data_IF_247892197451
#
_entry.id   IF_247892197451
#
_cell.length_a   1.000
_cell.length_b   1.000
_cell.length_c   1.000
_cell.angle_alpha   90.00
_cell.angle_beta   90.00
_cell.angle_gamma   90.00
#
_symmetry.space_group_name_H-M   'P 1'
#
loop_
_entity.id
_entity.type
_entity.pdbx_description
1 polymer ?
#
# COMPACT_ATOMS: atom_id res chain seq x y z
N UNK A 1 -10.10 -17.34 -25.65
CA UNK A 1 -10.56 -18.32 -25.04
C UNK A 1 -9.00 -18.27 -24.03
N UNK A 2 -8.35 -17.83 -23.05
CA UNK A 2 -6.44 -17.92 -22.85
C UNK A 2 -6.91 -17.86 -21.40
N UNK A 3 -6.55 -19.21 -21.06
CA UNK A 3 -6.47 -19.38 -19.78
C UNK A 3 -5.57 -18.32 -18.77
N UNK A 4 -5.79 -18.14 -17.77
CA UNK A 4 -4.63 -17.53 -16.68
C UNK A 4 -4.35 -18.15 -15.77
N UNK A 5 -3.20 -17.98 -15.74
CA UNK A 5 -2.28 -18.95 -14.53
C UNK A 5 -2.62 -19.21 -13.50
N UNK A 6 -2.38 -20.38 -12.58
CA UNK A 6 -2.90 -20.63 -10.95
C UNK A 6 -1.66 -19.60 -10.50
N UNK A 7 -2.66 -19.22 -9.25
CA UNK A 7 -1.84 -18.53 -8.02
C UNK A 7 -0.95 -19.50 -7.41
N UNK A 8 0.28 -19.11 -7.25
CA UNK A 8 1.56 -19.63 -6.20
C UNK A 8 1.11 -19.88 -4.84
N UNK A 9 0.51 -21.06 -4.73
CA UNK A 9 0.39 -21.80 -3.47
C UNK A 9 1.65 -22.02 -3.02
N UNK A 10 1.93 -21.05 -1.61
CA UNK A 10 2.88 -21.64 -0.88
C UNK A 10 2.51 -23.06 -0.66
N UNK A 11 2.98 -24.14 -0.19
CA UNK A 11 2.60 -25.44 0.61
C UNK A 11 3.38 -25.71 1.86
N UNK A 12 3.13 -24.98 2.72
CA UNK A 12 3.17 -25.33 3.91
C UNK A 12 2.98 -26.87 4.48
N UNK A 13 4.11 -27.98 4.71
CA UNK A 13 4.25 -29.20 4.90
C UNK A 13 2.77 -29.50 6.64
N UNK A 14 1.97 -29.88 6.34
CA UNK A 14 1.51 -29.46 7.89
C UNK A 14 2.71 -30.72 8.74
N UNK A 15 3.25 -30.24 9.84
CA UNK A 15 3.76 -30.68 11.05
C UNK A 15 3.12 -30.94 12.08
N UNK A 16 2.92 -32.45 12.11
CA UNK A 16 2.03 -32.79 13.21
C UNK A 16 2.25 -32.07 14.44
N UNK A 17 1.64 -32.02 15.63
CA UNK A 17 2.16 -31.32 16.71
C UNK A 17 3.02 -32.08 17.38
N UNK A 18 4.41 -31.79 18.46
CA UNK A 18 4.94 -32.67 19.11
C UNK A 18 4.24 -33.09 19.90
N UNK A 19 4.79 -34.12 21.03
CA UNK A 19 4.59 -34.44 22.49
C UNK A 19 4.40 -34.10 23.34
N UNK A 20 3.56 -34.32 24.25
CA UNK A 20 3.55 -32.46 25.35
C UNK A 20 4.69 -32.32 26.04
N UNK A 21 5.81 -33.17 26.29
CA UNK A 21 6.80 -32.94 27.13
C UNK A 21 7.94 -32.52 27.05
N UNK A 22 8.64 -31.39 25.60
CA UNK A 22 9.53 -31.42 25.45
C UNK A 22 10.07 -29.63 26.20
N UNK A 23 11.60 -29.44 26.49
CA UNK A 23 11.71 -28.36 26.72
C UNK A 23 11.90 -27.04 26.36
N UNK A 24 11.91 -25.87 26.15
CA UNK A 24 11.66 -24.49 25.61
C UNK A 24 12.70 -24.24 24.67
N UNK A 25 12.82 -24.67 23.46
CA UNK A 25 13.95 -24.64 22.38
C UNK A 25 13.96 -23.08 21.89
N UNK A 26 14.71 -22.80 22.25
CA UNK A 26 15.21 -20.97 21.68
C UNK A 26 14.95 -21.41 20.19
N UNK A 27 13.82 -20.93 19.96
CA UNK A 27 13.49 -20.80 18.22
C UNK A 27 13.30 -19.41 18.21
N UNK A 28 13.33 -18.30 17.49
CA UNK A 28 12.98 -17.15 17.55
C UNK A 28 11.73 -17.45 16.80
N UNK A 29 10.55 -17.16 17.51
CA UNK A 29 8.82 -16.73 16.85
C UNK A 29 9.35 -15.86 15.82
N UNK A 30 8.71 -16.57 14.66
CA UNK A 30 8.67 -15.08 13.69
C UNK A 30 6.87 -14.83 13.96
N UNK A 31 6.97 -13.49 14.86
CA UNK A 31 5.88 -12.41 14.71
C UNK A 31 5.34 -12.00 13.57
N UNK A 32 4.41 -13.77 12.86
CA UNK A 32 3.33 -13.69 11.72
C UNK A 32 2.33 -12.47 12.75
N UNK A 33 2.03 -11.80 12.84
CA UNK A 33 0.29 -10.84 12.92
C UNK A 33 -0.31 -11.35 12.18
N UNK A 34 -1.25 -12.03 12.39
CA UNK A 34 -2.79 -12.55 11.87
C UNK A 34 -2.89 -11.53 10.95
N UNK A 35 -2.67 -11.63 9.58
CA UNK A 35 -3.36 -10.77 8.56
C UNK A 35 -4.67 -10.31 8.70
N UNK A 36 -5.42 -9.27 9.76
CA UNK A 36 -6.45 -9.14 9.43
C UNK A 36 -6.96 -9.40 7.83
N UNK A 37 -8.29 -9.72 7.52
CA UNK A 37 -8.55 -9.87 6.19
C UNK A 37 -9.10 -8.41 5.93
N UNK A 38 -9.49 -7.94 4.53
CA UNK A 38 -9.73 -6.62 4.27
C UNK A 38 -11.52 -6.36 4.90
N UNK A 39 -12.07 -7.65 4.68
CA UNK A 39 -13.33 -7.46 5.74
C UNK A 39 -13.46 -7.33 7.21
N UNK A 40 -12.13 -7.71 7.82
CA UNK A 40 -12.39 -7.67 9.29
C UNK A 40 -11.79 -5.77 9.30
N UNK A 41 -11.08 -5.41 8.60
CA UNK A 41 -10.80 -4.01 8.44
C UNK A 41 -11.77 -3.09 8.35
N UNK A 42 -12.71 -3.42 6.95
CA UNK A 42 -13.87 -2.43 6.86
C UNK A 42 -14.87 -2.45 8.17
N UNK A 43 -14.87 -3.37 8.86
CA UNK A 43 -15.55 -3.59 9.88
C UNK A 43 -14.91 -3.08 11.52
N UNK A 44 -13.68 -2.93 11.30
CA UNK A 44 -13.28 -2.04 12.72
C UNK A 44 -13.05 -0.87 11.94
N UNK A 45 -13.00 -0.37 10.63
CA UNK A 45 -13.54 1.48 10.33
C UNK A 45 -14.83 1.26 11.04
N UNK A 46 -15.68 0.98 11.19
CA UNK A 46 -16.96 1.01 11.72
C UNK A 46 -16.99 1.32 13.24
N UNK A 47 -15.75 0.89 13.91
CA UNK A 47 -15.82 0.96 15.61
C UNK A 47 -15.05 2.92 15.69
N UNK A 48 -15.92 3.54 16.40
CA UNK A 48 -15.35 5.22 16.06
C UNK A 48 -13.67 5.16 17.19
N UNK A 49 -13.82 4.26 18.06
CA UNK A 49 -12.50 4.08 18.97
C UNK A 49 -11.73 3.72 18.05
N UNK A 50 -11.29 2.84 17.22
CA UNK A 50 -10.74 2.01 16.72
C UNK A 50 -9.88 3.16 16.01
N UNK A 51 -11.61 3.81 14.71
CA UNK A 51 -11.35 4.98 14.11
C UNK A 51 -10.38 5.98 14.13
N UNK A 52 -10.81 7.01 15.78
CA UNK A 52 -10.22 7.85 16.11
C UNK A 52 -8.39 7.70 16.67
N UNK A 53 -7.98 6.30 17.14
CA UNK A 53 -6.71 5.76 17.00
C UNK A 53 -5.79 5.49 16.29
N UNK A 54 -6.83 5.58 14.89
CA UNK A 54 -6.03 4.97 13.44
C UNK A 54 -5.21 6.12 13.48
N UNK A 55 -3.99 6.17 12.22
CA UNK A 55 -2.79 7.07 12.03
C UNK A 55 -2.72 6.77 10.27
N UNK A 56 -2.32 7.83 9.62
CA UNK A 56 -1.86 7.94 8.23
C UNK A 56 -0.85 6.67 8.22
N UNK A 57 0.19 6.44 8.77
CA UNK A 57 1.16 6.18 8.91
C UNK A 57 0.66 4.23 8.94
N UNK A 58 -0.01 3.59 10.02
CA UNK A 58 -0.48 2.62 10.04
C UNK A 58 -1.53 2.52 8.64
N UNK A 59 -2.11 2.92 7.64
CA UNK A 59 -3.04 3.07 6.88
C UNK A 59 -1.78 2.50 5.33
N UNK A 60 -0.81 3.53 5.32
CA UNK A 60 0.42 3.16 4.75
C UNK A 60 0.89 2.03 4.28
N UNK A 61 0.54 1.09 6.12
CA UNK A 61 1.32 0.05 6.14
C UNK A 61 0.38 -1.22 5.27
N UNK A 62 -1.06 -0.92 5.86
CA UNK A 62 -1.70 -1.32 5.39
C UNK A 62 -2.06 -1.57 3.44
N UNK A 63 -1.70 -0.56 3.12
CA UNK A 63 -1.45 -0.26 1.48
C UNK A 63 -0.59 -1.42 1.46
N UNK A 64 0.79 -1.10 1.98
CA UNK A 64 1.90 -2.51 1.70
C UNK A 64 1.53 -3.48 1.98
N UNK A 65 0.86 -3.81 3.19
CA UNK A 65 0.44 -5.54 3.08
C UNK A 65 -0.74 -5.93 2.09
N UNK A 66 -1.27 -5.14 1.86
CA UNK A 66 -2.00 -5.37 0.53
C UNK A 66 -1.49 -5.90 -0.81
N UNK A 67 0.01 -4.92 -1.12
CA UNK A 67 0.31 -5.16 -2.31
C UNK A 67 1.27 -6.13 -2.31
N UNK A 68 1.82 -6.49 -1.09
CA UNK A 68 2.82 -7.49 -0.93
C UNK A 68 2.51 -8.78 -0.85
N UNK A 69 0.97 -9.08 -0.06
CA UNK A 69 0.12 -9.94 -0.85
C UNK A 69 -0.47 -10.28 -1.67
N UNK A 70 -0.26 -9.35 -2.75
CA UNK A 70 -1.45 -9.37 -4.09
C UNK A 70 -2.82 -9.24 -3.84
N UNK A 71 -3.24 -8.67 -3.02
CA UNK A 71 -4.47 -7.97 -3.02
C UNK A 71 -4.71 -7.17 -2.85
N UNK A 72 -4.83 -6.59 -4.29
CA UNK A 72 -5.28 -5.29 -5.12
C UNK A 72 -6.74 -4.78 -5.09
N UNK A 73 -7.56 -5.52 -4.84
CA UNK A 73 -8.63 -5.11 -4.16
C UNK A 73 -9.06 -4.02 -2.83
N UNK A 74 -7.61 -4.48 -2.07
CA UNK A 74 -7.86 -3.78 -0.77
C UNK A 74 -7.61 -2.84 -0.54
N UNK A 75 -6.88 -2.41 -2.14
CA UNK A 75 -5.84 -1.20 -2.23
C UNK A 75 -6.67 0.12 -1.86
N UNK A 76 -8.11 0.37 -2.85
CA UNK A 76 -8.62 1.04 -3.09
C UNK A 76 -9.88 1.08 -2.00
N UNK A 77 -10.71 0.53 -1.33
CA UNK A 77 -11.05 1.10 -0.26
C UNK A 77 -9.90 1.25 1.29
N UNK A 78 -8.80 1.15 1.27
CA UNK A 78 -7.53 1.78 2.01
C UNK A 78 -7.03 2.92 1.80
N UNK A 79 -6.83 3.28 0.13
CA UNK A 79 -6.60 4.69 -0.36
C UNK A 79 -8.22 5.61 -0.14
N UNK A 80 -9.20 5.25 -0.49
CA UNK A 80 -10.64 6.08 0.05
C UNK A 80 -10.53 6.15 1.84
N UNK A 81 -10.32 5.69 2.16
CA UNK A 81 -10.27 5.81 4.00
C UNK A 81 -9.44 6.74 4.58
N UNK A 82 -7.82 6.55 3.79
CA UNK A 82 -6.86 7.63 3.67
C UNK A 82 -7.35 8.76 3.66
N UNK A 83 -8.46 9.14 2.17
CA UNK A 83 -8.53 10.30 1.49
C UNK A 83 -9.40 10.86 2.57
N UNK A 84 -10.08 10.28 3.01
CA UNK A 84 -11.34 11.07 3.78
C UNK A 84 -11.30 11.19 5.43
N UNK A 85 -10.22 10.85 5.79
CA UNK A 85 -9.34 11.39 6.96
C UNK A 85 -9.01 12.48 6.90
N UNK A 86 -9.65 13.63 7.27
CA UNK A 86 -9.66 14.95 7.01
C UNK A 86 -8.02 15.69 7.31
N UNK A 87 -7.53 14.91 8.78
CA UNK A 87 -6.91 15.43 9.41
C UNK A 87 -5.17 14.81 9.15
N UNK A 88 -5.60 14.15 8.17
CA UNK A 88 -4.48 13.40 7.65
C UNK A 88 -3.96 14.14 6.24
N UNK A 89 -2.75 14.87 6.64
CA UNK A 89 -2.08 15.70 5.59
C UNK A 89 -0.90 14.70 5.11
N UNK A 90 -1.27 14.54 3.86
CA UNK A 90 0.06 13.49 3.03
C UNK A 90 1.40 13.71 3.58
N UNK A 91 1.27 15.09 3.16
CA UNK A 91 3.44 15.80 3.20
C UNK A 91 3.68 15.93 4.78
N UNK A 92 2.68 15.84 6.05
CA UNK A 92 2.89 15.61 7.29
C UNK A 92 3.09 14.13 7.96
N UNK A 93 3.02 13.27 7.01
CA UNK A 93 2.80 11.88 7.32
C UNK A 93 4.35 11.87 8.14
N UNK A 94 4.63 11.19 8.82
CA UNK A 94 5.54 11.34 9.49
C UNK A 94 6.98 10.15 8.91
N UNK A 95 8.06 10.40 8.92
CA UNK A 95 9.38 9.34 8.57
C UNK A 95 9.21 7.97 9.57
N UNK A 96 8.36 6.52 8.75
CA UNK A 96 9.01 5.57 9.77
C UNK A 96 9.95 5.47 9.87
N UNK A 97 11.20 5.80 9.61
CA UNK A 97 12.23 4.88 9.33
C UNK A 97 12.40 3.52 9.56
N UNK A 98 11.67 2.78 8.84
CA UNK A 98 11.76 1.39 8.41
C UNK A 98 13.02 0.61 8.24
N UNK A 99 13.32 -0.25 9.10
CA UNK A 99 14.48 -0.90 9.25
C UNK A 99 14.98 -2.14 7.77
N UNK A 100 13.86 -2.54 7.34
CA UNK A 100 13.69 -3.28 6.49
C UNK A 100 13.42 -2.13 5.06
N UNK A 101 14.94 -1.86 4.36
CA UNK A 101 14.46 -1.26 2.87
C UNK A 101 13.49 -2.00 1.89
N UNK A 102 13.23 -3.47 1.92
CA UNK A 102 12.30 -2.89 1.03
C UNK A 102 10.81 -2.34 1.09
N UNK A 103 10.77 -2.81 2.49
CA UNK A 103 9.47 -2.62 2.81
C UNK A 103 9.57 -0.52 2.98
N UNK A 104 10.56 0.13 3.23
CA UNK A 104 10.70 1.07 3.25
C UNK A 104 10.87 1.45 1.84
N UNK A 105 11.32 0.76 0.70
CA UNK A 105 11.23 1.57 -0.55
C UNK A 105 9.45 1.71 -1.37
N UNK A 106 8.68 0.19 -0.80
CA UNK A 106 7.48 0.55 -1.30
C UNK A 106 7.00 1.92 -0.44
N UNK A 107 6.64 1.62 1.11
CA UNK A 107 6.39 2.91 1.86
C UNK A 107 6.40 4.40 0.72
N UNK A 108 7.61 4.38 0.75
CA UNK A 108 7.89 5.79 -0.06
C UNK A 108 7.39 5.81 -1.29
N UNK A 109 6.96 4.64 -2.31
CA UNK A 109 6.57 4.52 -3.92
C UNK A 109 4.81 5.25 -3.34
N UNK A 110 4.51 4.22 -2.37
CA UNK A 110 3.05 4.24 -1.94
C UNK A 110 2.59 5.57 -1.43
N UNK A 111 3.71 6.29 -0.52
CA UNK A 111 3.35 8.12 -0.45
C UNK A 111 3.11 8.72 -1.61
N UNK A 112 4.16 8.58 -2.39
CA UNK A 112 4.34 9.55 -3.47
C UNK A 112 2.93 9.08 -4.20
N UNK A 113 2.88 7.78 -4.74
CA UNK A 113 1.85 7.73 -5.65
C UNK A 113 0.54 8.25 -5.35
N UNK A 114 -0.04 7.81 -3.66
CA UNK A 114 -0.98 8.59 -3.31
C UNK A 114 -1.16 10.15 -3.47
N UNK A 115 -0.05 11.00 -3.28
CA UNK A 115 -0.09 12.18 -3.65
C UNK A 115 -0.57 12.52 -5.39
N UNK A 116 0.24 11.63 -5.92
CA UNK A 116 -0.31 12.08 -7.64
C UNK A 116 -2.39 11.72 -7.54
N UNK A 117 -2.52 10.29 -6.57
CA UNK A 117 -3.66 10.08 -6.70
C UNK A 117 -4.98 11.00 -6.02
N UNK A 118 -4.37 11.42 -5.08
CA UNK A 118 -5.35 12.62 -4.73
C UNK A 118 -5.09 14.31 -5.09
N UNK A 119 -4.33 14.49 -6.24
CA UNK A 119 -4.13 15.34 -7.10
C UNK A 119 -5.19 14.90 -7.90
N UNK A 120 -5.26 13.76 -8.79
CA UNK A 120 -6.18 13.42 -9.51
C UNK A 120 -7.50 13.96 -9.13
N UNK A 121 -7.44 13.08 -7.67
CA UNK A 121 -9.19 13.20 -7.18
C UNK A 121 -9.25 14.72 -6.93
N UNK A 122 -8.45 15.41 -7.13
CA UNK A 122 -8.76 16.83 -6.89
C UNK A 122 -9.14 17.77 -7.98
N UNK A 123 -8.43 17.14 -9.26
CA UNK A 123 -8.76 17.72 -10.73
C UNK A 123 -9.71 17.32 -11.37
N UNK A 124 -10.23 16.24 -10.54
CA UNK A 124 -12.12 16.12 -10.74
C UNK A 124 -13.20 16.92 -9.36
N UNK A 125 -12.57 17.79 -8.83
CA UNK A 125 -13.47 18.19 -8.25
C UNK A 125 -13.85 17.78 -6.73
N UNK A 126 -13.29 16.46 -6.67
CA UNK A 126 -13.54 15.93 -5.36
C UNK A 126 -12.87 16.51 -4.40
N UNK A 127 -13.00 16.08 -2.86
CA UNK A 127 -13.22 17.55 -1.82
C UNK A 127 -12.10 15.82 -0.37
N UNK A 128 -11.95 16.52 0.28
CA UNK A 128 -12.00 15.28 1.26
C UNK A 128 -12.75 15.27 2.29
N UNK A 129 -13.83 16.63 1.70
CA UNK A 129 -14.79 16.56 2.63
C UNK A 129 -15.88 16.35 1.52
N UNK A 130 -16.58 15.05 1.82
CA UNK A 130 -17.89 14.80 1.02
C UNK A 130 -18.59 15.78 0.83
N UNK A 131 -19.15 16.90 1.36
CA UNK A 131 -20.10 17.45 1.22
C UNK A 131 -19.25 18.62 0.51
N UNK A 132 -17.95 18.81 0.35
CA UNK A 132 -17.78 20.13 -0.69
C UNK A 132 -17.15 19.80 -1.99
N UNK A 133 -17.46 18.32 -1.90
CA UNK A 133 -17.25 17.99 -3.48
C UNK A 133 -17.49 19.19 -4.62
N UNK A 134 -16.98 19.47 -5.73
CA UNK A 134 -17.83 20.62 -6.57
C UNK A 134 -17.84 19.72 -7.59
N UNK A 135 -18.95 19.85 -8.48
CA UNK A 135 -20.23 19.28 -9.66
C UNK A 135 -19.67 19.89 -10.81
N UNK A 136 -19.31 19.61 -11.77
CA UNK A 136 -19.73 20.57 -13.29
C UNK A 136 -21.19 20.02 -13.49
N UNK A 137 -21.72 20.94 -14.04
CA UNK A 137 -23.22 21.26 -14.37
C UNK A 137 -22.31 21.39 -16.06
N UNK A 138 -21.77 21.58 -16.85
CA UNK A 138 -21.39 21.35 -18.15
C UNK A 138 -20.12 21.23 -18.68
N UNK A 139 -19.54 20.54 -19.43
CA UNK A 139 -18.57 20.31 -20.11
C UNK A 139 -17.43 21.10 -19.91
N UNK A 140 -17.86 22.35 -19.99
CA UNK A 140 -17.01 23.68 -20.14
C UNK A 140 -16.36 24.46 -18.88
N UNK A 141 -17.56 23.93 -17.86
CA UNK A 141 -17.38 24.43 -16.48
C UNK A 141 -15.53 23.80 -15.84
N UNK A 142 -14.80 25.14 -15.60
CA UNK A 142 -13.88 25.41 -15.40
C UNK A 142 -14.09 24.74 -13.77
N UNK A 143 -13.16 24.23 -13.56
CA UNK A 143 -13.12 23.60 -11.81
C UNK A 143 -12.11 24.34 -11.18
N UNK A 144 -12.40 25.11 -9.79
CA UNK A 144 -11.64 26.16 -9.35
C UNK A 144 -10.11 25.57 -8.78
N UNK A 145 -9.25 26.43 -9.05
CA UNK A 145 -8.02 25.65 -8.43
C UNK A 145 -8.12 25.14 -7.27
N UNK A 146 -6.97 24.25 -7.12
CA UNK A 146 -6.57 23.54 -5.83
C UNK A 146 -5.65 23.98 -5.30
N UNK A 147 -5.17 23.78 -4.02
CA UNK A 147 -4.02 23.18 -2.93
C UNK A 147 -3.30 21.63 -3.27
N UNK A 148 -2.53 21.89 -4.46
CA UNK A 148 -1.74 20.17 -4.55
C UNK A 148 -1.48 19.21 -3.47
N UNK A 149 -1.81 18.28 -3.35
CA UNK A 149 -0.87 17.30 -2.23
C UNK A 149 0.45 16.98 -2.75
N UNK A 150 1.00 17.31 -1.26
CA UNK A 150 3.03 16.65 -1.44
C UNK A 150 3.06 15.63 -1.11
N UNK A 151 3.59 14.69 -1.16
CA UNK A 151 4.59 13.49 -0.67
C UNK A 151 5.38 13.83 0.52
N UNK A 152 5.44 13.01 1.45
CA UNK A 152 6.24 13.25 2.83
C UNK A 152 7.62 13.79 2.16
N UNK A 153 8.55 14.69 2.75
CA UNK A 153 10.17 14.54 2.14
C UNK A 153 10.78 14.17 2.53
N UNK A 154 10.55 13.03 3.41
CA UNK A 154 11.23 11.68 3.82
C UNK A 154 11.69 10.70 2.47
N UNK A 155 10.24 10.81 1.38
CA UNK A 155 10.31 9.98 1.09
C UNK A 155 11.76 10.03 -0.41
N UNK A 156 11.76 11.33 -0.78
CA UNK A 156 13.14 11.78 -1.14
C UNK A 156 14.17 10.94 -1.14
N UNK A 157 14.66 10.59 0.50
CA UNK A 157 15.76 10.56 0.74
C UNK A 157 15.91 8.84 0.91
N UNK A 158 14.73 7.97 0.38
CA UNK A 158 14.76 6.38 0.20
C UNK A 158 15.30 5.98 -0.88
N UNK A 159 16.23 5.00 -0.98
CA UNK A 159 17.31 5.41 -2.11
C UNK A 159 15.86 3.51 -2.92
N UNK A 160 16.61 3.51 -4.19
CA UNK A 160 15.94 1.99 -4.74
C UNK A 160 16.69 1.15 -3.61
N UNK A 161 15.37 0.05 -4.12
CA UNK A 161 15.81 -1.24 -3.57
C UNK A 161 17.23 -1.83 -4.10
N UNK A 162 18.18 -2.21 -2.98
CA UNK A 162 19.22 -3.21 -3.75
C UNK A 162 18.99 -4.33 -3.90
N UNK A 163 19.64 -4.55 -5.62
CA UNK A 163 18.96 -6.08 -6.17
C UNK A 163 19.69 -7.03 -5.67
N UNK A 164 21.03 -7.08 -4.74
CA UNK A 164 21.80 -7.94 -4.33
C UNK A 164 21.02 -8.18 -2.66
N UNK A 165 20.20 -7.64 -2.21
CA UNK A 165 19.63 -7.40 -0.95
C UNK A 165 18.20 -8.16 -1.38
N UNK A 166 17.76 -8.54 -2.54
CA UNK A 166 16.57 -9.45 -2.95
C UNK A 166 17.04 -10.63 -3.62
N UNK A 167 18.13 -10.77 -3.85
CA UNK A 167 19.11 -11.84 -5.42
C UNK A 167 17.81 -13.35 -4.94
N UNK A 168 17.51 -13.25 -3.50
CA UNK A 168 17.25 -14.91 -3.09
C UNK A 168 16.17 -15.13 -3.42
N UNK A 169 14.84 -13.58 -3.79
CA UNK A 169 13.25 -13.53 -4.26
C UNK A 169 13.26 -14.08 -5.73
N UNK A 170 13.79 -15.28 -5.81
CA UNK A 170 14.01 -15.77 -7.44
C UNK A 170 12.14 -15.65 -7.93
N UNK A 171 11.17 -15.50 -7.10
CA UNK A 171 9.57 -15.98 -7.70
C UNK A 171 9.33 -14.64 -7.82
N UNK A 172 9.63 -13.54 -7.07
CA UNK A 172 9.15 -12.55 -7.27
C UNK A 172 9.99 -11.19 -7.46
N UNK A 173 11.09 -11.18 -8.72
CA UNK A 173 11.77 -10.93 -9.65
C UNK A 173 11.55 -10.79 -10.76
N UNK A 174 11.73 -9.46 -12.00
CA UNK A 174 11.98 -9.79 -13.28
C UNK A 174 12.81 -10.09 -13.95
N UNK A 175 13.05 -10.15 -15.21
CA UNK A 175 14.76 -10.45 -15.84
C UNK A 175 15.77 -9.51 -15.60
N UNK A 176 15.14 -8.35 -14.85
CA UNK A 176 16.19 -7.45 -14.49
C UNK A 176 16.55 -7.53 -13.36
N UNK A 177 15.69 -8.49 -12.69
CA UNK A 177 16.30 -8.82 -10.76
C UNK A 177 15.61 -7.56 -9.97
N UNK A 178 14.91 -6.67 -10.55
CA UNK A 178 13.41 -5.43 -10.10
C UNK A 178 12.66 -6.74 -9.08
N UNK A 179 11.89 -5.91 -8.05
CA UNK A 179 10.51 -6.74 -7.38
C UNK A 179 9.68 -6.26 -7.99
N UNK A 180 8.82 -7.56 -8.45
CA UNK A 180 7.51 -7.56 -9.16
C UNK A 180 6.46 -7.55 -8.15
N UNK A 181 5.98 -6.77 -7.78
CA UNK A 181 4.32 -7.05 -7.05
C UNK A 181 3.16 -7.22 -8.16
N UNK A 182 3.09 -6.70 -9.44
CA UNK A 182 2.72 -6.92 -10.05
C UNK A 182 3.12 -6.54 -11.72
N UNK A 183 2.91 -8.05 -12.44
CA UNK A 183 3.51 -7.60 -14.08
C UNK A 183 3.19 -6.97 -14.68
N UNK A 184 4.00 -6.68 -15.12
CA UNK A 184 4.05 -5.47 -16.39
C UNK A 184 3.68 -4.33 -16.01
N UNK A 185 3.40 -3.85 -14.41
CA UNK A 185 2.94 -2.54 -14.40
C UNK A 185 4.18 -1.28 -14.50
N UNK A 186 3.92 -0.55 -15.19
CA UNK A 186 4.51 0.99 -15.05
C UNK A 186 4.52 1.90 -14.29
N UNK A 187 4.05 1.74 -13.05
CA UNK A 187 4.18 3.12 -11.80
C UNK A 187 5.38 3.94 -11.91
N UNK A 188 5.59 4.85 -12.37
CA UNK A 188 7.06 5.64 -12.21
C UNK A 188 7.29 5.67 -10.52
N UNK A 189 6.26 6.21 -9.70
CA UNK A 189 7.22 6.18 -8.04
C UNK A 189 7.63 4.91 -8.10
N UNK A 190 7.18 3.82 -8.24
CA UNK A 190 8.05 2.40 -7.99
C UNK A 190 9.01 2.00 -8.62
N UNK A 191 8.57 2.71 -10.03
CA UNK A 191 9.81 1.99 -10.99
C UNK A 191 10.95 2.79 -10.44
N UNK A 192 11.12 4.27 -9.41
CA UNK A 192 12.21 4.92 -9.20
C UNK A 192 13.07 3.97 -8.37
N UNK A 193 12.25 2.77 -7.78
CA UNK A 193 13.16 2.52 -6.35
C UNK A 193 12.80 0.46 -7.11
N UNK A 194 13.11 0.37 -8.05
CA UNK A 194 13.32 -0.81 -8.58
C UNK A 194 11.91 -2.05 -8.26
N UNK A 195 11.06 -0.88 -8.40
CA UNK A 195 9.72 -2.22 -7.73
C UNK A 195 8.26 -2.17 -9.55
N UNK A 196 8.20 -3.26 -9.79
CA UNK A 196 7.35 -3.72 -11.24
C UNK A 196 5.93 -3.48 -10.51
N UNK A 197 5.15 -2.53 -10.66
CA UNK A 197 3.53 -2.66 -10.43
C UNK A 197 2.35 -1.56 -11.01
N UNK A 198 1.25 -2.16 -11.13
CA UNK A 198 0.76 -0.91 -11.73
C UNK A 198 0.28 -0.04 -10.58
N UNK A 199 -0.23 1.49 -11.01
CA UNK A 199 -0.82 2.02 -9.55
C UNK A 199 -2.57 2.57 -10.06
N UNK A 200 -3.10 1.75 -11.19
CA UNK A 200 -4.18 1.91 -11.20
C UNK A 200 -5.55 2.09 -10.40
N UNK A 201 -5.18 1.16 -9.04
CA UNK A 201 -6.08 0.45 -7.66
C UNK A 201 -5.85 2.09 -7.06
N UNK A 202 -5.06 2.74 -7.16
CA UNK A 202 -5.13 4.32 -6.06
C UNK A 202 -5.89 5.32 -6.92
N UNK A 203 -5.98 5.46 -8.12
CA UNK A 203 -6.81 6.07 -9.00
C UNK A 203 -8.38 5.92 -8.78
N UNK A 204 -9.12 6.01 -7.92
CA UNK A 204 -10.54 5.49 -7.63
C UNK A 204 -11.31 7.28 -7.12
N UNK A 205 -12.76 6.67 -8.00
CA UNK A 205 -13.36 7.99 -7.58
C UNK A 205 -14.54 7.22 -6.74
#
# INVERSE_FOLDING_TARGET
>A
MVDAPPPIHLHFRDTAPPPRNSPPSQSPTPVSHPRMASEDLTNMRSVPIWRARDTPIRSMYRLYEAMAAGEYYAIRPEVEYFWYQRSWILSRVPDPRDYDPVRYAILASIAEELAKAFNWRLSLGMRRDKRKHIYRKTLEDVLPPYTPETAPSWTKHVPPIDLELIADFTDALDSSGKLVLEAGGKSPAFAERNIVTDSGHFYTV
#
